data_IF_034980013773
#
_entry.id   IF_034980013773
#
_cell.length_a   1.000
_cell.length_b   1.000
_cell.length_c   1.000
_cell.angle_alpha   90.00
_cell.angle_beta   90.00
_cell.angle_gamma   90.00
#
_symmetry.space_group_name_H-M   'P 1'
#
loop_
_entity.id
_entity.type
_entity.pdbx_description
1 polymer ?
#
# COMPACT_ATOMS: atom_id res chain seq x y z
N UNK A 1 3.56 -7.66 -7.06
CA UNK A 1 4.61 -8.10 -5.61
C UNK A 1 3.70 -7.75 -3.99
N UNK A 2 3.00 -6.90 -4.07
CA UNK A 2 2.40 -6.47 -3.01
C UNK A 2 1.23 -7.27 -2.40
N UNK A 3 0.23 -7.86 -3.70
CA UNK A 3 -1.09 -8.21 -3.14
C UNK A 3 -0.23 -10.45 -3.03
N UNK A 4 0.71 -10.35 -2.90
CA UNK A 4 1.06 -11.76 -2.29
C UNK A 4 1.61 -11.38 -1.53
N UNK A 5 2.05 -10.40 -0.48
CA UNK A 5 2.64 -10.11 0.61
C UNK A 5 0.97 -10.09 1.32
N UNK A 6 -0.05 -9.45 1.22
CA UNK A 6 -1.25 -9.47 1.41
C UNK A 6 -1.75 -10.71 1.99
N UNK A 7 -1.78 -11.71 0.98
CA UNK A 7 -2.49 -12.81 0.85
C UNK A 7 -1.54 -13.93 1.75
N UNK A 8 -0.43 -13.46 2.46
CA UNK A 8 0.62 -14.04 3.35
C UNK A 8 0.06 -13.64 4.99
N UNK A 9 -0.38 -12.73 4.91
CA UNK A 9 -0.72 -12.25 6.48
C UNK A 9 -1.49 -13.68 7.34
N UNK A 10 -2.45 -13.69 6.58
CA UNK A 10 -2.95 -14.91 7.88
C UNK A 10 -2.06 -16.26 8.01
N UNK A 11 -1.06 -16.58 7.03
CA UNK A 11 -0.26 -17.59 7.63
C UNK A 11 1.05 -17.57 8.14
N UNK A 12 0.92 -15.97 8.65
CA UNK A 12 2.10 -15.40 9.43
C UNK A 12 1.57 -15.40 10.66
N UNK A 13 0.78 -15.69 10.82
CA UNK A 13 0.02 -15.52 12.24
C UNK A 13 0.55 -16.76 12.70
N UNK A 14 0.57 -17.95 11.95
CA UNK A 14 0.44 -19.63 12.74
C UNK A 14 2.20 -19.65 12.78
N UNK A 15 2.78 -19.28 12.09
CA UNK A 15 4.33 -18.96 12.34
C UNK A 15 4.72 -18.17 13.24
N UNK A 16 4.12 -16.99 13.61
CA UNK A 16 4.88 -16.23 14.71
C UNK A 16 4.36 -17.13 16.11
N UNK A 17 3.20 -17.81 16.40
CA UNK A 17 2.81 -18.55 17.69
C UNK A 17 4.40 -19.66 18.02
N UNK A 18 4.72 -20.68 16.94
CA UNK A 18 5.91 -21.40 16.76
C UNK A 18 7.12 -21.23 17.12
N UNK A 19 7.59 -20.08 16.96
CA UNK A 19 8.90 -18.69 16.92
C UNK A 19 8.94 -18.03 18.24
N UNK A 20 9.60 -17.77 19.01
CA UNK A 20 10.29 -17.29 20.07
C UNK A 20 11.08 -15.84 19.42
N UNK A 21 11.73 -16.36 18.42
CA UNK A 21 12.40 -15.19 17.91
C UNK A 21 11.59 -14.17 16.79
N UNK A 22 10.18 -15.11 15.89
CA UNK A 22 9.95 -14.42 15.33
C UNK A 22 9.17 -13.49 16.26
N UNK A 23 8.56 -13.79 17.28
CA UNK A 23 7.43 -13.15 18.10
C UNK A 23 7.51 -11.45 18.40
N UNK A 24 9.00 -10.67 17.95
CA UNK A 24 9.36 -9.69 17.49
C UNK A 24 8.75 -8.82 16.46
N UNK A 25 8.60 -9.73 15.75
CA UNK A 25 7.67 -9.36 14.19
C UNK A 25 6.27 -9.42 14.13
N UNK A 26 5.75 -9.58 15.40
CA UNK A 26 4.10 -10.16 15.12
C UNK A 26 3.66 -8.51 15.10
N UNK A 27 2.87 -8.67 14.22
CA UNK A 27 1.77 -7.54 14.22
C UNK A 27 0.43 -7.33 14.37
N UNK A 28 0.03 -6.72 15.30
CA UNK A 28 -1.03 -6.41 15.83
C UNK A 28 -2.20 -6.94 14.65
N UNK A 29 -3.67 -6.58 15.22
CA UNK A 29 -4.84 -6.17 14.12
C UNK A 29 -4.58 -5.01 13.51
N UNK A 30 -4.32 -4.02 14.04
CA UNK A 30 -4.07 -2.32 13.98
C UNK A 30 -3.36 -2.38 12.96
N UNK A 31 -1.90 -3.03 13.22
CA UNK A 31 -0.50 -2.80 12.69
C UNK A 31 -1.09 -3.61 11.27
N UNK A 32 -1.77 -4.43 11.13
CA UNK A 32 -2.01 -5.45 9.79
C UNK A 32 -2.85 -4.42 9.34
N UNK A 33 -4.15 -3.46 9.89
CA UNK A 33 -5.18 -2.88 8.85
C UNK A 33 -4.16 -1.31 8.66
N UNK A 34 -3.33 -0.97 9.05
CA UNK A 34 -2.06 0.15 8.56
C UNK A 34 -1.51 -0.33 7.26
N UNK A 35 -0.94 -1.82 7.62
CA UNK A 35 -0.10 -2.37 6.36
C UNK A 35 -0.92 -2.58 5.34
N UNK A 36 -1.91 -3.27 5.48
CA UNK A 36 -3.11 -2.87 4.26
C UNK A 36 -3.22 -1.23 3.61
N UNK A 37 -3.65 -0.42 4.43
CA UNK A 37 -4.04 0.90 3.87
C UNK A 37 -2.56 0.94 3.37
N UNK A 38 -1.46 0.52 3.18
CA UNK A 38 -0.21 0.87 2.92
C UNK A 38 -0.53 0.28 1.52
N UNK A 39 -0.76 -0.63 1.44
CA UNK A 39 -0.51 -1.42 0.04
C UNK A 39 -1.66 -0.86 -0.40
N UNK A 40 -2.68 -0.50 -0.41
CA UNK A 40 -3.99 -0.14 -1.27
C UNK A 40 -3.33 1.47 -1.66
N UNK A 41 -2.37 2.45 -1.11
CA UNK A 41 -1.79 3.39 -1.15
C UNK A 41 -0.80 2.88 -2.71
N UNK A 42 0.09 2.02 -2.27
CA UNK A 42 1.29 2.05 -3.19
C UNK A 42 0.90 0.77 -4.09
N UNK A 43 0.32 0.35 -4.08
CA UNK A 43 -0.55 -0.55 -5.42
C UNK A 43 -0.61 -0.11 -6.67
N UNK A 44 -1.48 1.10 -6.84
CA UNK A 44 -1.51 1.65 -8.26
C UNK A 44 -0.27 2.59 -8.79
N UNK A 45 0.72 2.67 -7.49
CA UNK A 45 2.69 3.05 -7.74
C UNK A 45 3.00 1.71 -8.68
N UNK A 46 2.91 0.67 -8.07
CA UNK A 46 3.62 -0.75 -8.19
C UNK A 46 3.09 -0.48 -10.03
N UNK A 47 1.53 -0.97 -10.19
CA UNK A 47 1.03 -0.92 -11.51
C UNK A 47 1.81 0.22 -12.76
N UNK A 48 1.62 1.82 -12.04
CA UNK A 48 2.31 2.65 -12.97
C UNK A 48 3.73 2.51 -13.39
N UNK A 49 4.11 1.91 -12.26
CA UNK A 49 5.86 1.35 -12.47
C UNK A 49 5.92 0.30 -13.93
N UNK A 50 5.29 -0.30 -13.36
CA UNK A 50 5.32 -1.78 -14.78
C UNK A 50 5.20 -1.04 -15.98
N UNK A 51 3.86 -0.69 -15.67
CA UNK A 51 3.18 0.15 -17.43
C UNK A 51 4.82 1.24 -18.16
N UNK A 52 5.37 1.67 -16.86
CA UNK A 52 5.93 3.26 -17.67
C UNK A 52 7.49 2.60 -17.64
N UNK A 53 7.91 1.41 -16.73
CA UNK A 53 9.20 0.65 -16.82
C UNK A 53 9.09 -0.32 -18.11
N UNK A 54 8.22 -0.87 -18.39
CA UNK A 54 7.97 -1.63 -19.07
C UNK A 54 8.65 -1.79 -20.84
N UNK A 55 8.22 -0.38 -20.95
CA UNK A 55 9.32 0.14 -22.09
C UNK A 55 10.33 0.82 -21.76
N UNK A 56 11.04 1.16 -22.75
CA UNK A 56 12.79 1.72 -22.74
C UNK A 56 12.40 3.11 -23.11
N UNK A 57 11.45 3.40 -23.70
CA UNK A 57 11.30 4.91 -23.76
C UNK A 57 9.35 5.30 -23.65
N UNK A 58 8.79 5.27 -22.41
CA UNK A 58 7.52 5.39 -22.73
C UNK A 58 7.40 7.19 -23.35
N UNK A 59 6.40 6.42 -24.51
CA UNK A 59 5.72 8.24 -24.90
C UNK A 59 4.60 9.23 -24.12
N UNK A 60 4.59 9.69 -24.64
CA UNK A 60 3.70 10.82 -23.62
C UNK A 60 2.24 10.21 -23.62
N UNK A 61 1.97 10.11 -24.79
CA UNK A 61 0.40 8.78 -24.70
C UNK A 61 0.23 8.23 -24.09
N UNK A 62 1.34 7.48 -23.64
CA UNK A 62 1.36 6.28 -22.70
C UNK A 62 1.31 6.63 -20.94
N UNK A 63 2.75 7.60 -21.03
CA UNK A 63 2.78 8.46 -19.49
C UNK A 63 2.30 9.22 -19.09
N UNK A 64 1.07 10.02 -19.83
CA UNK A 64 0.41 11.20 -19.36
C UNK A 64 -0.88 10.70 -18.63
N UNK A 65 -1.83 9.75 -19.28
CA UNK A 65 -2.76 9.18 -18.49
C UNK A 65 -2.37 8.11 -17.60
N UNK A 66 -0.90 7.38 -17.23
CA UNK A 66 -0.42 6.91 -15.84
C UNK A 66 -0.45 8.24 -15.25
N UNK A 67 0.17 9.02 -14.95
CA UNK A 67 0.59 10.53 -14.32
C UNK A 67 -0.98 11.15 -13.48
N UNK A 68 -1.57 10.92 -14.63
CA UNK A 68 -3.35 11.52 -14.36
C UNK A 68 -3.73 11.05 -12.94
N UNK A 69 -3.93 9.14 -13.64
CA UNK A 69 -4.40 8.22 -12.50
C UNK A 69 -3.92 8.27 -11.40
N UNK A 70 -2.51 8.47 -10.98
CA UNK A 70 -1.67 8.56 -9.96
C UNK A 70 -2.09 9.92 -9.24
N UNK A 71 -1.86 10.85 -9.85
CA UNK A 71 -2.61 12.27 -9.37
C UNK A 71 -3.63 12.52 -8.64
N UNK A 72 -4.80 11.41 -9.37
CA UNK A 72 -6.17 11.78 -8.56
C UNK A 72 -6.06 10.45 -7.49
N UNK A 73 -5.30 9.72 -7.38
CA UNK A 73 -5.33 8.59 -6.19
C UNK A 73 -4.51 9.28 -5.17
N UNK A 74 -3.15 9.98 -5.59
CA UNK A 74 -2.84 10.52 -4.20
C UNK A 74 -3.72 11.38 -3.98
N UNK A 75 -4.01 12.60 -4.47
CA UNK A 75 -5.08 13.58 -4.07
C UNK A 75 -6.23 13.07 -2.87
N UNK A 76 -7.05 11.81 -3.72
CA UNK A 76 -7.70 10.81 -3.14
C UNK A 76 -7.47 10.37 -1.43
N UNK A 77 -6.31 9.75 -1.52
CA UNK A 77 -5.55 8.83 -0.31
C UNK A 77 -5.02 10.57 0.92
N UNK A 78 -4.52 11.50 0.49
CA UNK A 78 -4.67 12.87 1.26
C UNK A 78 -5.48 13.56 1.53
N UNK A 79 -6.40 13.69 1.14
CA UNK A 79 -7.80 13.90 1.68
C UNK A 79 -8.23 12.74 2.73
N UNK A 80 -8.14 11.17 2.44
CA UNK A 80 -8.50 10.56 3.83
C UNK A 80 -7.71 10.63 5.05
N UNK A 81 -6.54 10.73 4.70
CA UNK A 81 -5.36 10.80 5.72
C UNK A 81 -5.53 12.95 6.21
N UNK A 82 -6.18 13.47 5.82
CA UNK A 82 -6.36 14.48 6.35
C UNK A 82 -7.49 14.31 7.11
N UNK A 83 -8.68 13.84 6.64
CA UNK A 83 -9.87 13.22 7.37
C UNK A 83 -9.80 13.15 8.81
N UNK A 84 -9.06 11.71 8.66
CA UNK A 84 -8.69 10.77 9.88
C UNK A 84 -7.63 11.74 11.26
N UNK A 85 -7.04 12.29 10.91
CA UNK A 85 -6.33 13.45 11.38
C UNK A 85 -6.88 14.61 12.36
N UNK A 86 -8.05 14.79 11.62
CA UNK A 86 -9.20 15.95 11.95
C UNK A 86 -10.14 15.17 12.98
N UNK A 87 -10.23 13.71 12.75
CA UNK A 87 -10.99 13.10 13.78
C UNK A 87 -10.18 12.60 15.01
N UNK A 88 -9.14 12.26 14.58
CA UNK A 88 -7.69 12.30 15.98
C UNK A 88 -7.70 12.96 16.99
N UNK A 89 -8.12 14.59 16.48
CA UNK A 89 -7.98 16.35 16.91
C UNK A 89 -9.20 16.19 18.15
N UNK A 90 -10.50 15.45 18.10
CA UNK A 90 -11.76 16.07 18.99
C UNK A 90 -11.64 14.96 19.96
N UNK A 91 -11.16 13.63 19.96
CA UNK A 91 -11.11 13.12 21.05
C UNK A 91 -9.66 12.98 22.06
#
# INVERSE_FOLDING_TARGET
MIQREINLCPYCEHFYSESQELAKYHLSPVEWGQAANLMHLIEPLSKATEILCGSKHPTLNKALPVYLVLMKHLKRVQRGLYNQSLLMQVT
#
